data_IF_193501489739
#
_entry.id   IF_193501489739
#
_cell.length_a   1.000
_cell.length_b   1.000
_cell.length_c   1.000
_cell.angle_alpha   90.00
_cell.angle_beta   90.00
_cell.angle_gamma   90.00
#
_symmetry.space_group_name_H-M   'P 1'
#
loop_
_entity.id
_entity.type
_entity.pdbx_description
1 polymer ?
#
# COMPACT_ATOMS: atom_id res chain seq x y z
N UNK A 1 0.28 -6.63 -11.75
CA UNK A 1 0.64 -5.51 -12.89
C UNK A 1 -0.92 -5.95 -13.66
N UNK A 2 -1.21 -4.37 -13.81
CA UNK A 2 -2.76 -4.21 -14.13
C UNK A 2 -2.52 -3.76 -16.31
N UNK A 3 -1.52 -3.83 -16.60
CA UNK A 3 -1.16 -3.52 -18.15
C UNK A 3 -0.91 -4.87 -18.49
N UNK A 4 -1.25 -5.64 -17.75
CA UNK A 4 -1.00 -7.36 -18.70
C UNK A 4 -2.39 -7.15 -19.20
N UNK A 5 -3.25 -6.67 -18.31
CA UNK A 5 -4.66 -7.39 -18.65
C UNK A 5 -5.90 -6.27 -18.96
N UNK A 6 -5.31 -5.36 -18.98
CA UNK A 6 -6.39 -3.44 -19.70
C UNK A 6 -5.08 -3.13 -20.29
N UNK A 7 -5.65 -3.98 -21.62
CA UNK A 7 -4.46 -2.83 -23.00
C UNK A 7 -4.75 -2.02 -23.47
N UNK A 8 -4.21 -0.97 -23.83
CA UNK A 8 -4.38 0.22 -24.22
C UNK A 8 -5.06 0.31 -25.47
N UNK A 9 -6.05 1.03 -25.40
CA UNK A 9 -7.22 0.95 -26.43
C UNK A 9 -8.44 0.22 -25.97
N UNK A 10 -8.45 -1.20 -25.49
CA UNK A 10 -9.18 -2.42 -25.52
C UNK A 10 -10.40 -1.70 -24.47
N UNK A 11 -11.51 -1.80 -24.84
CA UNK A 11 -13.40 -1.60 -23.70
C UNK A 11 -12.88 -1.07 -22.46
N UNK A 12 -11.53 -2.42 -22.03
CA UNK A 12 -11.74 -2.33 -20.18
C UNK A 12 -10.88 -0.50 -19.98
N UNK A 13 -9.83 -0.09 -20.87
CA UNK A 13 -9.25 1.04 -20.75
C UNK A 13 -10.10 2.31 -20.83
N UNK A 14 -10.98 1.96 -22.08
CA UNK A 14 -11.74 3.32 -22.41
C UNK A 14 -13.16 3.24 -21.08
N UNK A 15 -13.57 2.34 -20.71
CA UNK A 15 -14.29 2.21 -19.53
C UNK A 15 -13.66 2.97 -18.07
N UNK A 16 -12.29 2.54 -18.06
CA UNK A 16 -11.21 2.86 -17.09
C UNK A 16 -10.98 4.34 -17.30
N UNK A 17 -10.57 4.43 -18.20
CA UNK A 17 -10.34 5.99 -18.81
C UNK A 17 -11.68 7.04 -18.57
N UNK A 18 -12.57 6.59 -18.79
CA UNK A 18 -14.04 7.34 -18.68
C UNK A 18 -14.70 7.68 -17.08
N UNK A 19 -14.13 6.35 -15.94
CA UNK A 19 -14.26 5.98 -14.59
C UNK A 19 -13.44 7.53 -14.24
N UNK A 20 -11.95 7.28 -14.49
CA UNK A 20 -11.12 8.10 -13.76
C UNK A 20 -10.82 7.70 -12.77
N UNK A 21 -11.44 7.37 -11.90
CA UNK A 21 -10.77 6.45 -10.77
C UNK A 21 -12.54 5.32 -9.54
N UNK A 22 -11.61 4.98 -8.36
CA UNK A 22 -12.97 4.26 -8.21
C UNK A 22 -13.52 5.20 -7.07
N UNK A 23 -14.64 4.96 -6.50
CA UNK A 23 -15.47 5.86 -6.12
C UNK A 23 -15.50 5.11 -4.88
N UNK A 24 -15.55 5.49 -3.47
CA UNK A 24 -15.53 4.79 -2.22
C UNK A 24 -17.07 5.59 -1.30
N UNK A 25 -18.05 4.51 -1.09
CA UNK A 25 -19.00 5.24 -0.17
C UNK A 25 -18.92 4.17 1.33
N UNK A 26 -19.61 5.04 1.95
CA UNK A 26 -19.72 4.63 3.09
C UNK A 26 -20.14 2.59 2.68
N UNK A 27 -21.13 2.00 2.10
CA UNK A 27 -21.67 0.56 2.40
C UNK A 27 -20.62 0.14 0.90
N UNK A 28 -20.28 0.77 -0.36
CA UNK A 28 -19.87 -0.20 -0.98
C UNK A 28 -18.63 0.88 -2.23
N UNK A 29 -18.23 0.20 -2.51
CA UNK A 29 -16.79 0.55 -3.68
C UNK A 29 -17.61 0.44 -5.00
N UNK A 30 -17.76 1.78 -5.81
CA UNK A 30 -18.00 1.88 -7.10
C UNK A 30 -16.51 1.56 -7.96
N UNK A 31 -16.23 0.40 -8.62
CA UNK A 31 -14.36 0.36 -9.08
C UNK A 31 -14.56 0.61 -10.35
N UNK A 32 -13.08 1.33 -10.50
CA UNK A 32 -12.65 1.61 -11.82
C UNK A 32 -12.98 0.42 -12.95
N UNK A 33 -11.74 -0.28 -12.12
CA UNK A 33 -12.19 -1.38 -13.02
C UNK A 33 -13.07 -2.83 -12.71
N UNK A 34 -13.21 -3.65 -13.09
CA UNK A 34 -14.34 -4.93 -12.77
C UNK A 34 -13.67 -5.45 -11.64
N UNK A 35 -14.79 -6.12 -10.58
CA UNK A 35 -13.91 -6.82 -9.41
C UNK A 35 -13.67 -8.38 -9.68
N UNK A 36 -13.38 -8.48 -11.31
CA UNK A 36 -12.85 -10.06 -11.39
C UNK A 36 -11.19 -9.55 -11.50
N UNK A 37 -11.42 -8.19 -11.80
CA UNK A 37 -9.45 -8.03 -11.97
C UNK A 37 -9.40 -7.05 -10.35
N UNK A 38 -9.74 -6.07 -9.98
CA UNK A 38 -9.61 -5.77 -9.02
C UNK A 38 -9.40 -6.16 -7.62
N UNK A 39 -9.74 -7.06 -7.44
CA UNK A 39 -10.05 -8.19 -6.23
C UNK A 39 -9.63 -9.20 -6.73
N UNK A 40 -9.50 -9.86 -7.89
CA UNK A 40 -9.64 -10.99 -8.07
C UNK A 40 -7.91 -11.35 -8.46
N UNK A 41 -7.68 -11.25 -10.33
CA UNK A 41 -6.46 -11.07 -10.98
C UNK A 41 -5.30 -10.50 -10.23
N UNK A 42 -5.99 -9.37 -10.30
CA UNK A 42 -4.65 -8.15 -10.18
C UNK A 42 -4.74 -8.08 -8.52
N UNK A 43 -5.37 -8.62 -7.69
CA UNK A 43 -4.89 -8.72 -6.54
C UNK A 43 -4.14 -9.66 -5.55
N UNK A 44 -3.03 -8.97 -4.89
CA UNK A 44 -2.17 -10.06 -4.81
C UNK A 44 -2.50 -10.73 -3.27
N UNK A 45 -3.35 -11.72 -3.41
CA UNK A 45 -3.99 -12.58 -3.19
C UNK A 45 -2.91 -13.56 -2.38
N UNK A 46 -3.05 -14.02 -1.13
CA UNK A 46 -2.48 -15.30 -0.75
C UNK A 46 -2.32 -16.53 -1.17
N UNK A 47 -1.16 -17.19 -1.68
CA UNK A 47 -0.75 -18.51 -2.26
C UNK A 47 -1.09 -18.72 -3.36
N UNK A 48 -1.18 -17.26 -4.27
CA UNK A 48 -1.96 -17.22 -5.72
C UNK A 48 -0.65 -16.87 -6.65
N UNK A 49 0.09 -17.11 -7.21
CA UNK A 49 0.76 -16.72 -8.43
C UNK A 49 0.02 -15.04 -8.91
N UNK A 50 0.98 -14.13 -9.12
CA UNK A 50 0.65 -13.06 -9.39
C UNK A 50 1.41 -12.38 -10.11
N UNK A 51 0.87 -11.67 -11.34
CA UNK A 51 1.85 -10.87 -11.86
C UNK A 51 2.28 -9.37 -11.29
N UNK A 52 3.09 -8.89 -10.79
CA UNK A 52 3.47 -7.53 -10.33
C UNK A 52 4.23 -6.54 -11.24
N UNK A 53 4.64 -5.47 -11.34
CA UNK A 53 5.74 -4.62 -11.53
C UNK A 53 6.06 -4.28 -9.98
N UNK A 54 7.43 -4.51 -9.68
CA UNK A 54 8.38 -4.88 -8.47
C UNK A 54 9.14 -3.46 -8.50
N UNK A 55 9.36 -2.61 -7.73
CA UNK A 55 10.55 -1.87 -6.95
C UNK A 55 11.25 -2.53 -5.96
N UNK A 56 12.35 -3.26 -6.04
CA UNK A 56 13.38 -3.71 -5.28
C UNK A 56 14.69 -2.67 -4.30
N UNK A 57 14.17 -2.65 -3.56
CA UNK A 57 15.45 -1.14 -2.61
C UNK A 57 16.65 -1.86 -2.00
N UNK A 58 17.38 -1.51 -2.43
CA UNK A 58 18.89 -1.25 -0.97
C UNK A 58 18.78 -0.23 -0.46
N UNK A 59 18.76 -0.48 1.49
CA UNK A 59 18.28 1.19 1.87
C UNK A 59 19.44 1.14 2.89
N UNK A 60 20.29 2.06 3.17
CA UNK A 60 21.65 1.97 3.78
C UNK A 60 20.72 2.45 5.35
N UNK A 61 21.35 2.37 6.43
CA UNK A 61 21.16 2.91 7.93
C UNK A 61 21.25 4.43 8.11
N UNK A 62 20.87 5.12 6.96
CA UNK A 62 20.61 6.89 7.10
C UNK A 62 19.12 6.75 5.93
N UNK A 63 18.65 5.55 5.89
CA UNK A 63 17.18 5.45 5.15
C UNK A 63 17.25 6.18 3.75
N UNK A 64 18.53 6.25 3.00
CA UNK A 64 18.77 6.28 2.01
C UNK A 64 18.84 5.03 0.81
N UNK A 65 17.91 5.49 -0.28
CA UNK A 65 17.82 4.13 -1.25
C UNK A 65 19.10 4.28 -2.48
N UNK A 66 20.25 3.20 -1.70
CA UNK A 66 21.44 3.41 -2.36
C UNK A 66 21.21 2.11 -4.23
N UNK A 67 20.30 1.45 -3.73
CA UNK A 67 20.49 1.02 -5.05
C UNK A 67 18.67 0.77 -5.17
N UNK A 68 18.59 0.17 -6.79
CA UNK A 68 17.16 -0.27 -6.45
C UNK A 68 16.72 -0.59 -8.26
N UNK A 69 15.84 -1.61 -8.04
CA UNK A 69 15.97 -2.27 -9.59
C UNK A 69 14.31 -2.54 -10.01
N UNK A 70 13.79 -2.00 -10.71
CA UNK A 70 12.59 -2.23 -11.27
C UNK A 70 11.90 -3.40 -12.31
N UNK A 71 11.06 -4.35 -12.03
CA UNK A 71 11.27 -4.99 -12.56
C UNK A 71 9.71 -5.87 -13.15
N UNK A 72 9.43 -6.21 -14.00
CA UNK A 72 8.03 -7.72 -14.17
C UNK A 72 8.56 -8.52 -13.20
N UNK A 73 7.64 -8.71 -12.54
CA UNK A 73 8.17 -10.13 -11.47
C UNK A 73 6.43 -11.05 -11.72
N UNK A 74 6.64 -12.40 -10.99
CA UNK A 74 5.65 -13.08 -10.99
C UNK A 74 5.73 -13.59 -9.44
N UNK A 75 5.14 -13.13 -8.54
CA UNK A 75 5.09 -13.22 -7.11
C UNK A 75 3.99 -14.44 -6.40
N UNK A 76 4.04 -14.72 -5.14
CA UNK A 76 3.17 -15.40 -4.51
C UNK A 76 3.38 -14.95 -2.91
N UNK A 77 2.11 -14.24 -2.58
CA UNK A 77 2.03 -14.22 -1.42
C UNK A 77 2.07 -15.17 -0.43
N UNK A 78 2.62 -15.40 0.77
CA UNK A 78 2.57 -15.92 2.03
C UNK A 78 1.34 -16.14 2.62
N UNK A 79 1.50 -14.54 3.18
CA UNK A 79 0.00 -14.70 4.21
C UNK A 79 -0.40 -13.22 3.52
N UNK A 80 -1.81 -13.22 3.77
CA UNK A 80 -2.19 -11.81 3.77
C UNK A 80 -2.65 -11.60 5.27
N UNK A 81 -2.18 -10.33 5.83
CA UNK A 81 -1.79 -9.82 7.38
C UNK A 81 -2.94 -8.54 6.75
N UNK A 82 -3.54 -8.32 8.48
CA UNK A 82 -4.15 -7.44 9.01
C UNK A 82 -3.43 -6.10 9.60
N UNK A 83 -3.68 -5.12 9.56
CA UNK A 83 -3.11 -4.23 10.64
C UNK A 83 -3.63 -4.20 11.87
N UNK A 84 -4.34 -5.08 12.21
CA UNK A 84 -4.64 -5.32 13.85
C UNK A 84 -3.98 -6.48 14.07
N UNK A 85 -3.66 -7.76 12.94
CA UNK A 85 -2.54 -8.77 13.49
C UNK A 85 -1.35 -7.88 13.69
N UNK A 86 -0.85 -7.38 13.16
CA UNK A 86 0.91 -6.65 12.66
C UNK A 86 0.72 -6.17 13.94
N UNK A 87 0.07 -4.64 14.41
CA UNK A 87 -0.01 -4.17 15.50
C UNK A 87 0.25 -4.57 16.69
N UNK A 88 -0.54 -5.67 17.15
CA UNK A 88 -0.92 -6.77 18.44
C UNK A 88 0.70 -7.48 18.43
N UNK A 89 1.38 -8.12 17.06
CA UNK A 89 2.82 -8.40 17.14
C UNK A 89 3.58 -7.74 17.38
N UNK A 90 3.60 -6.42 17.08
CA UNK A 90 4.85 -5.73 17.41
C UNK A 90 4.53 -4.92 18.71
N UNK A 91 2.79 -4.77 19.02
CA UNK A 91 3.16 -5.13 20.82
C UNK A 91 2.88 -5.90 21.82
N UNK A 92 3.55 -6.53 20.65
CA UNK A 92 4.10 -7.90 21.89
C UNK A 92 3.09 -9.14 22.70
N UNK A 93 1.75 -8.77 21.62
CA UNK A 93 0.57 -10.06 22.04
C UNK A 93 1.39 -11.28 21.98
N UNK A 94 1.13 -12.24 22.76
CA UNK A 94 2.22 -13.22 22.98
C UNK A 94 1.08 -14.71 21.59
N UNK A 95 -0.42 -14.44 21.97
CA UNK A 95 -1.16 -15.26 20.70
C UNK A 95 -0.99 -14.96 18.96
N UNK A 96 -0.58 -13.66 19.02
CA UNK A 96 -0.58 -13.72 17.73
C UNK A 96 0.97 -13.72 16.84
N UNK A 97 2.03 -12.99 18.04
CA UNK A 97 3.12 -13.59 17.63
C UNK A 97 3.27 -15.14 17.67
N UNK A 98 2.79 -16.13 18.34
CA UNK A 98 2.94 -17.45 18.70
C UNK A 98 2.33 -17.76 17.11
N UNK A 99 0.84 -17.16 16.79
CA UNK A 99 0.57 -17.53 15.55
C UNK A 99 1.51 -17.36 14.27
N UNK A 100 2.14 -16.81 14.18
CA UNK A 100 3.27 -15.88 12.79
C UNK A 100 4.23 -15.45 13.42
N UNK A 101 4.51 -16.89 14.07
CA UNK A 101 6.18 -16.76 14.68
C UNK A 101 7.55 -16.53 13.44
N UNK A 102 6.86 -17.20 12.48
CA UNK A 102 8.08 -16.89 11.22
C UNK A 102 8.03 -15.84 10.52
N UNK A 103 7.15 -14.57 10.99
CA UNK A 103 6.84 -13.58 10.54
C UNK A 103 7.02 -12.40 11.63
N UNK A 104 7.65 -12.59 12.88
CA UNK A 104 7.83 -12.02 14.10
C UNK A 104 8.86 -10.97 13.53
N UNK A 105 10.02 -11.45 12.55
CA UNK A 105 11.12 -10.54 13.06
C UNK A 105 11.30 -9.91 11.80
N UNK A 106 10.71 -10.63 10.62
CA UNK A 106 10.45 -9.22 9.30
C UNK A 106 9.37 -8.44 10.06
N UNK A 107 8.59 -8.30 10.63
CA UNK A 107 7.80 -7.18 11.28
C UNK A 107 8.45 -6.14 12.13
N UNK A 108 9.36 -6.71 13.04
CA UNK A 108 10.65 -5.83 13.75
C UNK A 108 11.09 -5.22 12.72
N UNK A 109 11.86 -6.00 11.82
CA UNK A 109 12.76 -5.09 10.52
C UNK A 109 12.04 -4.26 10.48
N UNK A 110 10.82 -4.23 9.40
CA UNK A 110 9.98 -3.77 8.47
C UNK A 110 9.75 -1.97 9.68
N UNK A 111 9.31 -2.74 10.95
CA UNK A 111 8.95 -1.52 12.07
C UNK A 111 9.99 -0.35 11.86
N UNK A 112 11.67 -0.86 12.35
CA UNK A 112 12.66 -0.32 12.33
C UNK A 112 12.72 0.35 11.28
N UNK A 113 13.11 -0.14 9.69
CA UNK A 113 13.60 0.94 8.74
C UNK A 113 12.01 1.79 8.73
N UNK A 114 10.83 1.61 8.76
CA UNK A 114 9.70 2.40 8.50
C UNK A 114 10.24 3.81 9.67
N UNK A 115 10.46 3.34 11.06
CA UNK A 115 11.36 4.82 11.55
C UNK A 115 12.27 5.52 10.89
N UNK A 116 13.29 4.44 10.71
CA UNK A 116 14.77 5.15 9.97
C UNK A 116 13.85 6.32 9.20
N UNK A 117 13.08 5.55 8.02
CA UNK A 117 12.56 6.56 6.67
C UNK A 117 11.86 7.59 7.05
N UNK A 118 11.30 7.47 8.29
CA UNK A 118 10.26 8.84 8.80
C UNK A 118 10.86 9.78 9.72
N UNK A 119 11.92 9.22 10.56
CA UNK A 119 12.87 10.31 10.33
C UNK A 119 13.71 11.04 9.66
N UNK A 120 14.20 10.02 8.66
CA UNK A 120 15.24 11.15 7.40
C UNK A 120 13.86 11.90 6.91
N UNK A 121 12.47 11.67 6.85
CA UNK A 121 11.52 12.37 6.16
C UNK A 121 11.06 13.63 6.66
N UNK A 122 11.30 13.60 8.46
CA UNK A 122 11.24 14.97 9.17
C UNK A 122 12.72 15.67 9.41
N UNK A 123 13.50 15.51 8.82
CA UNK A 123 14.45 16.01 8.68
C UNK A 123 14.67 16.67 7.41
N UNK A 124 13.66 16.37 6.42
CA UNK A 124 13.78 17.15 5.08
C UNK A 124 12.66 17.88 5.34
N UNK A 125 12.29 18.08 6.26
CA UNK A 125 11.17 18.67 6.47
C UNK A 125 9.21 18.82 6.47
N UNK A 126 9.19 17.51 6.72
CA UNK A 126 8.12 17.26 6.15
C UNK A 126 7.04 17.21 7.64
N UNK A 127 6.02 17.42 7.19
CA UNK A 127 4.95 18.11 8.44
C UNK A 127 3.97 16.67 8.42
N UNK A 128 3.79 15.73 9.46
CA UNK A 128 2.72 14.61 9.47
C UNK A 128 1.65 15.32 10.63
N UNK A 129 0.70 15.91 9.33
CA UNK A 129 -0.40 15.75 9.94
C UNK A 129 -1.88 14.36 10.78
N UNK A 130 -1.39 14.48 11.88
CA UNK A 130 -2.36 13.12 12.19
C UNK A 130 -3.85 13.91 12.32
N UNK A 131 -4.79 13.71 11.11
CA UNK A 131 -6.09 14.19 11.30
C UNK A 131 -6.83 12.88 11.06
N UNK A 132 -7.76 12.73 12.26
CA UNK A 132 -8.66 11.23 12.22
C UNK A 132 -9.49 10.98 11.50
N UNK A 133 -9.65 9.85 10.30
CA UNK A 133 -10.24 9.67 9.40
C UNK A 133 -11.42 9.07 9.89
N UNK A 134 -12.87 9.72 10.16
CA UNK A 134 -14.05 9.28 10.63
C UNK A 134 -14.17 7.34 9.87
N UNK A 135 -14.49 6.58 10.42
CA UNK A 135 -15.47 5.51 10.07
C UNK A 135 -16.86 5.72 10.98
N UNK A 136 -17.64 5.34 9.63
CA UNK A 136 -19.44 5.11 10.16
C UNK A 136 -19.10 3.63 10.10
N UNK A 137 -20.62 3.42 10.89
CA UNK A 137 -20.84 1.98 11.13
C UNK A 137 -22.44 2.07 10.74
N UNK A 138 -22.91 1.16 9.93
CA UNK A 138 -24.04 1.26 9.19
C UNK A 138 -24.81 -0.12 10.17
N UNK A 139 -26.25 0.33 10.30
CA UNK A 139 -26.96 -1.20 10.51
C UNK A 139 -27.23 -1.91 9.15
N UNK A 140 -28.17 -3.38 9.29
CA UNK A 140 -28.59 -4.24 8.51
C UNK A 140 -29.31 -3.19 7.54
N UNK A 141 -29.44 -2.14 7.71
CA UNK A 141 -30.96 -1.35 6.38
C UNK A 141 -29.98 -0.06 6.19
N UNK A 142 -28.57 0.01 6.41
CA UNK A 142 -27.88 0.83 5.44
C UNK A 142 -27.61 2.06 5.91
N UNK A 143 -27.91 2.56 7.59
CA UNK A 143 -28.40 3.75 8.31
C UNK A 143 -27.12 3.35 9.26
N UNK A 144 -26.81 4.82 9.45
CA UNK A 144 -25.43 5.12 10.24
C UNK A 144 -26.07 4.90 11.77
N UNK A 145 -25.35 4.07 12.33
CA UNK A 145 -25.39 3.55 13.49
C UNK A 145 -24.27 4.12 15.07
N UNK A 146 -23.32 4.46 14.23
CA UNK A 146 -22.20 5.22 15.28
C UNK A 146 -20.82 5.53 13.98
N UNK A 147 -20.32 6.24 14.64
CA UNK A 147 -19.28 7.50 14.20
C UNK A 147 -17.95 7.20 15.29
N UNK A 148 -16.76 6.85 14.49
CA UNK A 148 -15.64 6.57 15.23
C UNK A 148 -14.34 7.28 14.85
N UNK A 149 -13.31 7.60 15.28
CA UNK A 149 -12.27 7.95 14.43
C UNK A 149 -11.41 6.71 14.11
N UNK A 150 -11.11 6.06 12.67
CA UNK A 150 -9.99 5.35 12.40
C UNK A 150 -8.50 5.70 13.41
N UNK A 151 -7.97 4.90 14.22
CA UNK A 151 -7.10 5.34 14.80
C UNK A 151 -5.62 4.48 13.80
N UNK A 152 -5.12 5.22 13.66
CA UNK A 152 -3.39 5.20 12.89
C UNK A 152 -2.24 4.22 13.83
N UNK A 153 -2.29 2.93 13.28
CA UNK A 153 -1.15 2.15 14.66
C UNK A 153 0.33 2.04 13.16
N UNK A 154 1.26 1.56 14.50
CA UNK A 154 2.36 1.29 13.72
C UNK A 154 2.33 0.41 12.43
N UNK A 155 1.35 -0.37 12.16
CA UNK A 155 1.33 -1.64 11.04
C UNK A 155 1.11 -0.09 9.81
N UNK A 156 0.21 0.44 10.11
CA UNK A 156 -0.51 1.44 8.61
C UNK A 156 0.44 2.33 8.25
N UNK A 157 1.46 2.99 9.82
CA UNK A 157 2.47 3.25 9.38
C UNK A 157 3.86 3.09 8.66
N UNK A 158 4.05 1.51 8.67
CA UNK A 158 5.41 0.77 7.96
C UNK A 158 4.50 0.82 6.34
N UNK A 159 3.44 0.42 6.56
CA UNK A 159 3.17 0.45 4.77
C UNK A 159 2.97 1.63 4.16
N UNK A 160 2.34 3.41 4.92
CA UNK A 160 2.54 4.25 4.58
C UNK A 160 3.87 4.42 3.77
N UNK A 161 5.00 4.58 4.95
CA UNK A 161 6.67 5.39 4.70
C UNK A 161 7.02 4.28 3.13
N UNK A 162 7.08 2.59 3.47
CA UNK A 162 7.21 1.77 2.23
C UNK A 162 6.53 2.47 0.99
N UNK A 163 5.68 2.74 1.36
CA UNK A 163 4.74 3.08 -0.06
C UNK A 163 5.32 4.34 -0.69
N UNK A 164 5.52 5.29 0.46
CA UNK A 164 6.18 7.01 -0.16
C UNK A 164 7.33 6.58 -0.32
N UNK A 165 8.52 5.98 -0.12
CA UNK A 165 9.66 4.88 -0.59
C UNK A 165 9.96 4.38 -1.84
N UNK A 166 9.11 3.26 -2.55
CA UNK A 166 8.85 3.37 -3.56
C UNK A 166 8.41 4.42 -4.66
N UNK A 167 7.24 5.22 -4.40
CA UNK A 167 6.90 5.69 -5.00
C UNK A 167 8.26 7.00 -5.61
N UNK A 168 9.11 7.38 -3.79
CA UNK A 168 9.72 8.70 -4.79
C UNK A 168 10.69 7.94 -5.49
N UNK A 169 11.35 6.89 -5.17
CA UNK A 169 12.59 6.09 -5.80
C UNK A 169 12.10 5.60 -7.56
N UNK A 170 10.36 5.60 -7.87
CA UNK A 170 10.20 5.37 -9.16
C UNK A 170 10.02 6.66 -9.84
N UNK A 171 9.75 7.75 -9.18
CA UNK A 171 9.66 9.32 -9.31
C UNK A 171 11.19 9.75 -9.97
N UNK A 172 11.48 9.10 -9.16
CA UNK A 172 13.32 9.85 -9.20
C UNK A 172 13.66 9.08 -9.98
N UNK A 173 13.45 7.82 -10.38
CA UNK A 173 13.99 6.97 -11.93
C UNK A 173 13.68 7.61 -12.77
N UNK A 174 12.74 7.42 -13.19
CA UNK A 174 11.91 7.83 -14.55
C UNK A 174 12.02 9.23 -14.63
N UNK A 175 12.42 10.36 -13.99
CA UNK A 175 12.39 11.49 -13.91
C UNK A 175 14.12 11.93 -14.75
N UNK A 176 15.32 11.24 -14.69
CA UNK A 176 16.03 11.02 -14.63
C UNK A 176 16.45 10.68 -15.84
N UNK A 177 15.78 9.28 -16.06
CA UNK A 177 15.63 8.99 -17.49
C UNK A 177 15.19 9.73 -18.57
N UNK A 178 14.48 11.19 -18.23
CA UNK A 178 13.93 11.79 -19.10
C UNK A 178 12.68 11.13 -19.59
N UNK A 179 11.62 10.27 -19.70
CA UNK A 179 10.89 8.99 -20.25
C UNK A 179 9.56 10.07 -19.33
N UNK A 180 8.40 10.22 -20.41
CA UNK A 180 7.40 10.53 -19.81
C UNK A 180 6.48 9.99 -18.96
N UNK A 181 6.24 10.69 -17.86
CA UNK A 181 6.01 9.92 -16.97
C UNK A 181 4.59 10.85 -16.17
N UNK A 182 3.75 10.36 -15.59
CA UNK A 182 2.88 11.03 -14.73
C UNK A 182 3.15 11.40 -13.05
N UNK A 183 3.57 12.26 -12.98
CA UNK A 183 4.21 12.85 -11.70
C UNK A 183 2.98 13.48 -10.18
N UNK A 184 2.29 12.81 -9.40
CA UNK A 184 1.58 13.43 -8.24
C UNK A 184 2.05 13.80 -7.76
N UNK A 185 2.00 15.33 -7.37
CA UNK A 185 2.51 16.79 -6.96
C UNK A 185 2.00 16.83 -5.16
N UNK A 186 2.10 17.44 -4.29
CA UNK A 186 1.32 17.67 -3.18
C UNK A 186 1.61 19.07 -2.57
N UNK A 187 1.28 20.23 -2.86
CA UNK A 187 1.49 21.87 -1.99
C UNK A 187 1.18 21.49 -0.73
#
# INVERSE_FOLDING_TARGET
DVSEYVTEYSPLDKEALKRGTSVYLVDRVIPMLPHQLSNGICSLNQGCDRLALSCIMEVDPSGKVVDHQIAETLINVDHRMTYTSVAKILDGDMEERNKYEDFVEMFELMKELSDILRHRRHERGSIDFDFPESKIILDEKGRPVDVYPQVRNAATKIIEDFMLCANETIAEEFYWREIPFLYRIHE
#
